data_IF_462617971958
#
_entry.id   IF_462617971958
#
_cell.length_a   1.000
_cell.length_b   1.000
_cell.length_c   1.000
_cell.angle_alpha   90.00
_cell.angle_beta   90.00
_cell.angle_gamma   90.00
#
_symmetry.space_group_name_H-M   'P 1'
#
loop_
_entity.id
_entity.type
_entity.pdbx_description
1 polymer ?
#
# COMPACT_ATOMS: atom_id res chain seq x y z
N UNK A 1 4.46 -27.31 -20.06
CA UNK A 1 2.98 -26.51 -19.11
C UNK A 1 3.50 -24.92 -18.73
N UNK A 2 3.84 -24.23 -20.07
CA UNK A 2 4.22 -22.63 -20.17
C UNK A 2 3.01 -22.01 -21.04
N UNK A 3 2.21 -22.11 -20.07
CA UNK A 3 1.18 -21.05 -20.82
C UNK A 3 0.20 -19.69 -19.71
N UNK A 4 0.33 -19.01 -20.25
CA UNK A 4 -0.63 -17.99 -20.29
C UNK A 4 -0.52 -16.98 -18.76
N UNK A 5 0.48 -16.56 -18.81
CA UNK A 5 0.79 -15.16 -17.51
C UNK A 5 0.30 -14.01 -18.09
N UNK A 6 0.65 -13.97 -19.41
CA UNK A 6 1.27 -12.66 -20.82
C UNK A 6 0.09 -12.47 -21.29
N UNK A 7 -1.14 -12.18 -20.83
CA UNK A 7 -2.43 -11.81 -22.21
C UNK A 7 -2.88 -11.32 -21.11
N UNK A 8 -2.32 -10.15 -20.26
CA UNK A 8 -3.54 -9.21 -20.20
C UNK A 8 -3.04 -8.55 -18.62
N UNK A 9 -2.28 -7.69 -18.34
CA UNK A 9 -2.44 -6.80 -16.95
C UNK A 9 -3.21 -7.87 -15.65
N UNK A 10 -2.24 -8.82 -15.20
CA UNK A 10 -2.40 -8.82 -14.13
C UNK A 10 -3.73 -8.64 -13.16
N UNK A 11 -5.16 -9.06 -12.87
CA UNK A 11 -5.99 -8.78 -12.07
C UNK A 11 -5.22 -8.13 -10.52
N UNK A 12 -4.23 -8.59 -10.02
CA UNK A 12 -3.15 -7.84 -8.88
C UNK A 12 -2.53 -6.61 -9.95
N UNK A 13 -2.20 -6.44 -10.66
CA UNK A 13 -1.26 -5.24 -11.31
C UNK A 13 -2.22 -4.42 -11.66
N UNK A 14 -3.71 -4.48 -11.75
CA UNK A 14 -4.86 -3.80 -12.20
C UNK A 14 -5.25 -3.09 -10.21
N UNK A 15 -5.35 -4.06 -9.39
CA UNK A 15 -5.63 -3.98 -8.23
C UNK A 15 -4.61 -3.00 -7.64
N UNK A 16 -2.86 -2.85 -7.80
CA UNK A 16 -2.08 -2.54 -7.28
C UNK A 16 -2.11 -0.85 -8.02
N UNK A 17 -2.77 -0.53 -8.92
CA UNK A 17 -2.36 0.61 -9.88
C UNK A 17 -3.56 1.49 -9.13
N UNK A 18 -4.87 0.62 -9.11
CA UNK A 18 -6.37 1.51 -8.27
C UNK A 18 -5.92 1.57 -7.08
N UNK A 19 -4.84 1.05 -6.04
CA UNK A 19 -4.75 0.94 -4.75
C UNK A 19 -3.77 2.06 -4.55
N UNK A 20 -2.92 2.28 -5.50
CA UNK A 20 -1.77 3.18 -5.58
C UNK A 20 -2.16 4.95 -5.82
N UNK A 21 -3.61 4.23 -6.99
CA UNK A 21 -4.10 5.89 -7.54
C UNK A 21 -4.81 6.40 -6.82
N UNK A 22 -5.75 5.22 -5.95
CA UNK A 22 -6.97 5.66 -4.52
C UNK A 22 -6.27 6.98 -3.70
N UNK A 23 -5.06 6.07 -2.64
CA UNK A 23 -3.68 6.64 -1.88
C UNK A 23 -3.55 7.65 -2.14
N UNK A 24 -2.91 8.23 -3.77
CA UNK A 24 -1.95 8.94 -4.04
C UNK A 24 -3.16 10.37 -4.03
N UNK A 25 -4.60 9.80 -4.98
CA UNK A 25 -5.13 11.16 -5.07
C UNK A 25 -6.24 11.57 -3.20
N UNK A 26 -6.21 10.66 -2.42
CA UNK A 26 -6.75 10.62 -0.82
C UNK A 26 -5.53 11.21 -0.01
N UNK A 27 -4.64 11.17 -0.45
CA UNK A 27 -3.20 11.75 0.58
C UNK A 27 -2.53 13.08 0.11
N UNK A 28 -3.10 13.35 -1.18
CA UNK A 28 -3.03 14.69 -1.59
C UNK A 28 -4.46 15.63 -0.60
N UNK A 29 -5.27 15.09 -0.45
CA UNK A 29 -6.32 15.53 -0.13
C UNK A 29 -6.15 16.15 1.42
N UNK A 30 -5.14 15.32 2.05
CA UNK A 30 -4.89 15.04 3.56
C UNK A 30 -4.20 16.30 3.92
N UNK A 31 -4.17 17.08 4.78
CA UNK A 31 -3.23 16.95 5.78
C UNK A 31 -2.18 16.75 5.64
N UNK A 32 -0.76 17.48 5.79
CA UNK A 32 0.65 16.66 5.36
C UNK A 32 1.01 16.40 6.51
N UNK A 33 0.41 16.77 8.03
CA UNK A 33 0.27 16.64 9.30
C UNK A 33 -0.95 14.96 9.95
N UNK A 34 -1.41 15.35 9.16
CA UNK A 34 -2.43 13.84 9.47
C UNK A 34 -1.55 12.42 8.71
N UNK A 35 -0.93 12.79 7.71
CA UNK A 35 -0.55 11.77 6.61
C UNK A 35 0.76 11.64 6.95
N UNK A 36 1.46 12.63 8.63
CA UNK A 36 2.73 12.29 8.61
C UNK A 36 2.70 11.25 9.94
N UNK A 37 1.48 11.79 11.21
CA UNK A 37 1.15 10.84 11.82
C UNK A 37 0.55 9.62 11.65
N UNK A 38 -0.16 9.75 10.35
CA UNK A 38 -0.43 7.91 10.47
C UNK A 38 0.19 7.56 9.60
N UNK A 39 1.61 7.60 8.99
CA UNK A 39 2.83 7.03 8.52
C UNK A 39 3.44 6.63 9.41
N UNK A 40 3.95 7.35 10.69
CA UNK A 40 4.46 7.42 11.86
C UNK A 40 3.86 6.16 12.99
N UNK A 41 2.69 6.29 12.69
CA UNK A 41 1.65 5.47 13.87
C UNK A 41 1.50 3.97 12.75
N UNK A 42 1.23 3.94 11.74
CA UNK A 42 0.92 2.56 11.31
C UNK A 42 2.81 2.03 10.80
N UNK A 43 3.74 3.30 11.08
CA UNK A 43 4.79 2.37 10.69
C UNK A 43 5.75 1.50 12.39
N UNK A 44 5.36 2.39 13.67
CA UNK A 44 5.10 1.53 14.73
C UNK A 44 4.62 0.75 15.12
N UNK A 45 3.28 0.62 14.84
CA UNK A 45 2.79 -1.01 14.86
C UNK A 45 3.30 -1.99 13.81
N UNK A 46 3.74 -1.69 13.47
CA UNK A 46 4.33 -2.39 12.02
C UNK A 46 5.84 -2.74 13.12
N UNK A 47 6.68 -2.47 13.23
CA UNK A 47 7.77 -2.28 14.41
C UNK A 47 7.56 -3.20 15.49
N UNK A 48 6.12 -2.84 16.01
CA UNK A 48 6.40 -3.62 17.18
C UNK A 48 5.34 -4.59 17.53
N UNK A 49 5.08 -5.19 16.20
CA UNK A 49 4.41 -6.48 15.61
C UNK A 49 5.66 -7.02 15.30
N UNK A 50 6.67 -7.05 14.57
CA UNK A 50 7.61 -7.42 14.13
C UNK A 50 8.99 -7.79 15.39
N UNK A 51 9.02 -6.76 16.52
CA UNK A 51 9.83 -6.79 17.88
C UNK A 51 8.80 -7.87 18.22
N UNK A 52 7.41 -7.53 19.06
CA UNK A 52 6.79 -8.79 19.55
C UNK A 52 7.00 -9.90 19.15
N UNK A 53 7.34 -10.31 18.09
CA UNK A 53 7.47 -11.51 17.52
C UNK A 53 9.11 -12.93 17.26
N UNK A 54 10.10 -12.12 18.60
CA UNK A 54 10.98 -12.27 19.40
C UNK A 54 10.62 -12.25 20.19
#
# INVERSE_FOLDING_TARGET
NGVKLEQGRSRLDIRKKLFTMGVVRYWNRLPREVVEALSLEVSKARLDGALSNL
#
